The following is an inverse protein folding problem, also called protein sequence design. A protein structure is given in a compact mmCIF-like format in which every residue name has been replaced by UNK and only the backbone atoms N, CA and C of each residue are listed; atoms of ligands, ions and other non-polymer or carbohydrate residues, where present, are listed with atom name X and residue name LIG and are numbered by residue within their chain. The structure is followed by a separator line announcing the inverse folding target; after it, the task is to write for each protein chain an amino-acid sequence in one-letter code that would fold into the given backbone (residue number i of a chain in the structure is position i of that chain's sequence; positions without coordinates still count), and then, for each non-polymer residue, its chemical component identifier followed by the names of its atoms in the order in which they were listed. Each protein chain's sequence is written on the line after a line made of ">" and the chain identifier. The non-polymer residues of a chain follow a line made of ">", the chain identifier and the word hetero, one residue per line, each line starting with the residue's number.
data_IF_682229615831
#
_entry.id   IF_682229615831
#
_cell.length_a   1.000
_cell.length_b   1.000
_cell.length_c   1.000
_cell.angle_alpha   90.00
_cell.angle_beta   90.00
_cell.angle_gamma   90.00
#
_symmetry.space_group_name_H-M   'P 1'
#
loop_
_entity.id
_entity.type
_entity.pdbx_description
1 polymer ?
#
# COMPACT_ATOMS: atom_id res chain seq x y z
N UNK A 1 27.67 -26.06 36.38
CA UNK A 1 27.79 -26.56 35.15
C UNK A 1 26.39 -26.18 34.32
N UNK A 2 26.70 -25.72 33.18
CA UNK A 2 25.77 -25.29 32.33
C UNK A 2 24.76 -26.05 31.78
N UNK A 3 23.09 -25.85 32.33
CA UNK A 3 22.30 -26.05 31.45
C UNK A 3 21.80 -24.93 30.44
N UNK A 4 22.70 -25.05 29.16
CA UNK A 4 22.42 -23.96 27.84
C UNK A 4 20.96 -24.28 27.44
N UNK A 5 19.87 -23.44 27.39
CA UNK A 5 18.22 -23.41 26.56
C UNK A 5 19.00 -23.40 25.11
N UNK A 6 18.69 -24.91 24.90
CA UNK A 6 18.43 -24.34 23.14
C UNK A 6 17.45 -23.76 22.96
N UNK A 7 17.40 -22.76 22.67
CA UNK A 7 16.34 -22.31 22.01
C UNK A 7 16.36 -22.52 20.53
N UNK A 8 15.36 -23.69 19.91
CA UNK A 8 15.15 -24.01 19.11
C UNK A 8 15.01 -23.15 18.22
N UNK A 9 16.03 -22.79 17.21
CA UNK A 9 15.37 -22.32 16.11
C UNK A 9 14.57 -23.30 15.45
N UNK A 10 13.65 -22.90 15.05
CA UNK A 10 12.35 -23.45 13.87
C UNK A 10 12.71 -23.05 12.68
N UNK A 11 13.61 -23.81 12.15
CA UNK A 11 13.68 -23.51 10.94
C UNK A 11 12.68 -23.09 9.83
N UNK A 12 12.09 -22.32 9.91
CA UNK A 12 11.07 -21.50 9.13
C UNK A 12 11.27 -21.54 7.22
N UNK A 13 10.54 -21.88 7.38
CA UNK A 13 10.76 -22.06 5.26
C UNK A 13 11.31 -21.06 4.48
N UNK A 14 12.61 -20.97 4.54
CA UNK A 14 13.02 -19.33 3.97
C UNK A 14 11.80 -18.76 3.08
N UNK A 15 11.33 -19.68 2.27
CA UNK A 15 9.96 -18.98 1.41
C UNK A 15 9.15 -18.38 1.77
N UNK A 16 8.49 -18.11 3.16
CA UNK A 16 7.56 -17.77 4.11
C UNK A 16 8.04 -17.03 4.80
N UNK A 17 9.12 -17.18 5.01
CA UNK A 17 10.07 -16.26 6.04
C UNK A 17 10.72 -15.11 4.96
N UNK A 18 11.03 -15.16 4.16
CA UNK A 18 10.61 -14.14 2.39
C UNK A 18 8.83 -13.65 2.57
N UNK A 19 8.36 -14.52 2.40
CA UNK A 19 6.66 -13.56 2.58
C UNK A 19 6.57 -12.80 3.29
N UNK A 20 6.83 -13.16 5.11
CA UNK A 20 6.49 -12.74 6.06
C UNK A 20 7.35 -11.16 5.88
N UNK A 21 8.86 -11.20 5.28
CA UNK A 21 9.56 -9.70 5.27
C UNK A 21 8.78 -9.40 4.01
N UNK A 22 8.50 -9.79 2.90
CA UNK A 22 7.38 -8.80 2.20
C UNK A 22 6.33 -7.74 2.30
N UNK A 23 5.69 -8.52 3.98
CA UNK A 23 4.59 -7.52 4.27
C UNK A 23 3.12 -8.40 3.46
N UNK A 24 2.83 -9.30 3.28
CA UNK A 24 1.75 -9.93 2.71
C UNK A 24 0.70 -8.87 2.36
N UNK A 25 0.10 -7.76 2.82
CA UNK A 25 -1.02 -7.09 2.91
C UNK A 25 -0.41 -6.12 2.39
N UNK A 26 0.70 -5.23 1.81
CA UNK A 26 1.58 -4.73 1.19
C UNK A 26 1.59 -5.17 -0.25
N UNK A 27 1.83 -6.70 -0.36
CA UNK A 27 1.61 -7.45 -1.82
C UNK A 27 0.89 -7.36 -1.96
N UNK A 28 -0.45 -7.65 -1.93
CA UNK A 28 -1.57 -7.79 -2.30
C UNK A 28 -2.06 -6.35 -2.79
N UNK A 29 -2.17 -4.82 -1.88
CA UNK A 29 -2.31 -3.61 -2.51
C UNK A 29 -1.18 -3.13 -3.89
N UNK A 30 0.03 -3.85 -3.87
CA UNK A 30 0.59 -3.20 -5.27
C UNK A 30 -0.09 -4.62 -6.33
N UNK A 31 -0.04 -5.32 -6.08
CA UNK A 31 -0.46 -6.35 -7.23
C UNK A 31 -2.08 -6.30 -7.88
N UNK A 32 -2.61 -5.46 -6.72
CA UNK A 32 -4.25 -4.86 -7.65
C UNK A 32 -4.06 -3.85 -7.89
N UNK A 33 -2.99 -3.00 -7.53
CA UNK A 33 -2.70 -1.34 -7.99
C UNK A 33 -1.79 -2.01 -9.36
N UNK A 34 -1.60 -2.21 -9.65
CA UNK A 34 -0.75 -2.73 -10.80
C UNK A 34 -1.49 -3.40 -12.00
N UNK A 35 -2.73 -4.47 -11.81
CA UNK A 35 -3.72 -4.87 -12.56
C UNK A 35 -5.10 -3.64 -12.86
N UNK A 36 -5.16 -2.90 -11.56
CA UNK A 36 -6.64 -2.54 -11.75
C UNK A 36 -6.01 -0.86 -12.78
N UNK A 37 -5.23 0.04 -12.42
CA UNK A 37 -4.61 0.79 -12.88
C UNK A 37 -4.17 0.31 -14.56
N UNK A 38 -3.80 -0.82 -14.90
CA UNK A 38 -3.54 -1.35 -16.08
C UNK A 38 -5.01 -1.40 -17.13
N UNK A 39 -5.83 -1.75 -16.45
CA UNK A 39 -7.72 -1.85 -16.53
C UNK A 39 -7.91 -1.15 -16.64
N UNK A 40 -8.04 0.07 -16.19
CA UNK A 40 -8.65 1.71 -15.76
C UNK A 40 -7.54 2.30 -17.38
N UNK A 41 -6.60 2.00 -17.41
CA UNK A 41 -5.46 2.33 -18.99
C UNK A 41 -6.69 1.85 -19.97
N UNK A 42 -6.64 0.81 -20.06
CA UNK A 42 -7.29 0.36 -21.01
C UNK A 42 -8.55 0.98 -21.11
N UNK A 43 -9.53 0.92 -20.73
CA UNK A 43 -11.00 1.04 -20.38
C UNK A 43 -10.83 2.75 -21.13
N UNK A 44 -10.32 3.74 -20.48
CA UNK A 44 -10.05 5.13 -20.51
C UNK A 44 -9.48 5.37 -22.19
N UNK A 45 -8.93 4.65 -22.41
CA UNK A 45 -7.91 4.89 -23.36
C UNK A 45 -8.39 4.46 -24.72
N UNK A 46 -9.45 3.81 -25.10
CA UNK A 46 -9.76 3.22 -25.94
C UNK A 46 -9.54 2.16 -27.02
N UNK A 47 -8.36 1.62 -26.04
CA UNK A 47 -7.47 0.46 -26.66
C UNK A 47 -8.10 -0.66 -26.99
N UNK A 48 -8.48 -1.08 -27.83
CA UNK A 48 -9.21 -2.14 -28.18
C UNK A 48 -8.91 -3.37 -27.55
N UNK A 49 -10.02 -3.99 -26.77
CA UNK A 49 -9.89 -5.31 -25.69
C UNK A 49 -10.37 -6.03 -26.44
N UNK A 50 -9.65 -7.53 -26.68
CA UNK A 50 -8.22 -7.95 -25.86
C UNK A 50 -7.34 -8.64 -26.90
N UNK A 51 -6.15 -8.39 -26.56
CA UNK A 51 -4.47 -9.02 -26.91
C UNK A 51 -4.44 -7.77 -28.36
N UNK A 52 -3.00 -8.54 -28.42
CA UNK A 52 -2.10 -8.00 -27.76
C UNK A 52 -0.48 -7.92 -28.59
N UNK A 53 0.17 -6.68 -28.23
CA UNK A 53 1.51 -6.89 -28.79
C UNK A 53 1.70 -7.20 -27.68
N UNK A 54 2.55 -8.65 -27.90
CA UNK A 54 3.40 -8.95 -26.54
C UNK A 54 4.10 -8.22 -25.56
N UNK A 55 4.32 -6.93 -26.27
CA UNK A 55 5.26 -5.65 -25.59
C UNK A 55 4.16 -5.31 -24.26
N UNK A 56 2.63 -5.43 -24.44
CA UNK A 56 1.73 -4.94 -23.71
C UNK A 56 2.03 -6.02 -22.14
N UNK A 57 1.52 -7.88 -22.70
CA UNK A 57 1.60 -8.44 -21.32
C UNK A 57 3.16 -8.32 -20.36
N UNK A 58 3.74 -8.10 -21.70
CA UNK A 58 5.34 -7.80 -21.20
C UNK A 58 5.68 -7.10 -20.29
N UNK A 59 5.00 -5.68 -20.81
CA UNK A 59 4.96 -4.38 -19.97
C UNK A 59 4.25 -4.67 -18.34
N UNK A 60 3.28 -5.31 -18.11
CA UNK A 60 2.16 -5.57 -17.45
C UNK A 60 2.93 -5.99 -16.54
N UNK A 61 3.75 -7.83 -16.77
CA UNK A 61 4.56 -8.72 -16.12
C UNK A 61 5.79 -7.64 -15.56
N UNK A 62 6.43 -7.58 -16.49
CA UNK A 62 7.25 -6.59 -16.02
C UNK A 62 7.11 -5.46 -15.18
N UNK A 63 6.41 -4.48 -15.05
CA UNK A 63 5.72 -3.09 -14.12
C UNK A 63 5.80 -4.37 -13.01
N UNK A 64 4.37 -5.55 -12.55
CA UNK A 64 4.40 -5.83 -11.59
C UNK A 64 5.65 -6.68 -10.89
N UNK A 65 6.65 -7.13 -11.18
CA UNK A 65 8.08 -7.55 -10.91
C UNK A 65 8.64 -6.29 -10.32
N UNK A 66 8.70 -5.33 -10.84
CA UNK A 66 9.25 -4.17 -10.59
C UNK A 66 8.93 -3.00 -9.13
N UNK A 67 7.56 -3.34 -9.26
CA UNK A 67 6.64 -2.47 -8.29
C UNK A 67 6.57 -3.61 -6.90
N UNK A 68 6.33 -4.87 -7.61
CA UNK A 68 6.42 -5.81 -6.50
C UNK A 68 8.35 -5.49 -5.61
N UNK A 69 9.05 -5.55 -6.65
CA UNK A 69 10.77 -5.47 -5.45
C UNK A 69 10.50 -4.08 -5.30
N UNK A 70 10.64 -2.98 -5.64
CA UNK A 70 10.20 -1.86 -5.26
C UNK A 70 9.55 -1.91 -3.72
N UNK A 71 8.67 -2.56 -3.63
CA UNK A 71 8.03 -2.88 -2.34
C UNK A 71 8.68 -3.75 -1.49
N UNK A 72 9.27 -4.40 -1.59
CA UNK A 72 9.86 -5.56 -0.85
C UNK A 72 11.14 -4.47 -0.42
N UNK A 73 11.97 -3.70 -1.16
CA UNK A 73 12.35 -3.13 -0.94
C UNK A 73 12.38 -1.90 0.32
N UNK A 74 10.95 -1.26 0.07
CA UNK A 74 10.66 0.18 1.20
C UNK A 74 10.57 -1.13 2.00
N UNK A 75 9.69 -1.79 2.36
CA UNK A 75 9.26 -2.29 3.82
C UNK A 75 10.36 -3.32 4.12
N UNK A 76 11.50 -4.13 3.93
CA UNK A 76 12.91 -4.70 3.84
C UNK A 76 13.29 -3.63 4.73
N UNK A 77 13.65 -2.51 3.55
CA UNK A 77 14.38 -1.40 4.09
C UNK A 77 14.12 -1.03 5.88
N UNK A 78 12.60 -0.68 5.64
CA UNK A 78 12.26 -0.58 7.21
C UNK A 78 12.44 -0.89 7.99
N UNK A 79 12.33 -2.52 7.69
CA UNK A 79 12.66 -3.34 9.17
C UNK A 79 13.51 -3.86 9.53
N UNK A 80 15.21 -3.49 8.91
CA UNK A 80 16.31 -3.51 9.13
C UNK A 80 16.64 -2.12 10.04
N UNK A 81 16.21 -1.40 10.03
CA UNK A 81 16.52 0.18 10.75
C UNK A 81 15.75 0.38 12.18
N UNK A 82 14.14 -0.73 11.84
CA UNK A 82 13.06 -0.92 13.44
C UNK A 82 12.96 -1.78 13.69
N UNK A 83 14.44 -2.85 14.30
CA UNK A 83 14.68 -4.23 14.72
C UNK A 83 14.20 -4.03 16.01
N UNK A 84 14.84 -3.28 16.55
CA UNK A 84 14.53 -2.91 18.24
C UNK A 84 13.26 -2.69 18.62
N UNK A 85 12.02 -1.62 17.54
CA UNK A 85 11.09 -1.29 18.01
C UNK A 85 10.14 -2.74 17.46
N UNK A 86 10.38 -3.21 16.27
CA UNK A 86 9.78 -4.20 15.98
C UNK A 86 9.81 -5.34 16.51
N UNK A 87 10.55 -5.71 17.08
CA UNK A 87 10.76 -6.86 18.16
C UNK A 87 9.48 -6.57 19.44
N UNK A 88 9.05 -5.44 19.43
CA UNK A 88 8.08 -5.28 20.33
C UNK A 88 6.67 -5.17 19.41
N UNK A 89 6.28 -4.69 18.71
CA UNK A 89 5.33 -4.08 17.97
C UNK A 89 5.31 -5.65 16.91
N UNK A 90 5.94 -5.75 15.87
CA UNK A 90 5.82 -6.92 15.46
C UNK A 90 6.66 -7.83 15.63
N UNK A 91 6.82 -8.69 16.48
CA UNK A 91 8.01 -9.79 16.90
C UNK A 91 8.00 -10.86 16.01
N UNK A 92 7.16 -11.02 15.11
CA UNK A 92 6.59 -12.28 14.26
C UNK A 92 7.87 -11.72 12.65
N UNK A 93 8.18 -10.86 13.09
CA UNK A 93 8.81 -10.24 11.67
C UNK A 93 10.34 -10.82 11.30
N UNK A 94 10.86 -11.19 10.12
CA UNK A 94 12.07 -12.21 10.26
C UNK A 94 13.21 -11.74 10.60
N UNK A 95 13.29 -10.20 10.54
CA UNK A 95 14.84 -9.76 10.75
C UNK A 95 14.74 -9.67 12.48
N UNK A 96 13.42 -8.96 13.09
CA UNK A 96 13.07 -9.43 14.87
C UNK A 96 12.81 -10.32 15.41
N UNK A 97 12.70 -11.45 14.53
CA UNK A 97 12.43 -12.94 15.34
C UNK A 97 13.57 -13.86 15.13
N UNK A 98 14.53 -13.02 14.45
CA UNK A 98 16.28 -13.88 14.33
C UNK A 98 15.66 -14.82 12.81
N UNK A 99 14.86 -15.37 12.30
CA UNK A 99 14.97 -15.71 11.19
C UNK A 99 15.54 -15.62 10.00
N UNK A 100 15.77 -14.12 10.09
CA UNK A 100 16.37 -13.44 8.96
C UNK A 100 17.82 -12.89 9.90
N UNK A 101 19.15 -12.85 9.37
CA UNK A 101 20.28 -12.17 10.27
C UNK A 101 19.76 -11.02 9.33
N UNK A 102 20.41 -9.94 9.72
CA UNK A 102 20.56 -8.52 9.17
C UNK A 102 21.53 -8.35 7.90
N UNK A 103 22.11 -9.05 7.72
CA UNK A 103 23.28 -9.52 6.25
C UNK A 103 21.67 -9.72 5.40
N UNK A 104 21.03 -11.12 5.61
CA UNK A 104 20.29 -11.42 4.89
C UNK A 104 19.51 -10.41 4.23
N UNK A 105 18.65 -9.91 5.22
CA UNK A 105 17.68 -8.59 5.08
C UNK A 105 18.79 -7.48 4.21
N UNK A 106 19.85 -6.92 4.10
CA UNK A 106 20.31 -6.34 3.71
C UNK A 106 20.76 -6.88 2.32
N UNK A 107 21.23 -7.94 2.34
CA UNK A 107 21.08 -8.56 0.26
C UNK A 107 19.98 -8.53 -0.17
N UNK A 108 18.88 -9.39 0.72
CA UNK A 108 17.28 -9.06 0.45
C UNK A 108 17.06 -7.47 -0.23
N UNK A 109 17.34 -6.44 0.56
CA UNK A 109 16.58 -5.44 -0.17
C UNK A 109 17.67 -4.40 -1.06
N UNK A 110 19.03 -4.84 -1.38
CA UNK A 110 19.94 -4.49 -2.50
C UNK A 110 19.27 -4.79 -3.70
N UNK A 111 19.38 -6.28 -3.51
CA UNK A 111 18.88 -6.89 -5.15
C UNK A 111 17.55 -6.81 -5.09
N UNK A 112 16.54 -6.22 -4.29
CA UNK A 112 15.33 -6.07 -4.91
C UNK A 112 14.94 -4.53 -5.47
N UNK A 113 16.05 -3.77 -4.61
CA UNK A 113 15.95 -2.62 -4.86
C UNK A 113 17.01 -2.01 -6.66
N UNK A 114 17.90 -3.13 -6.48
CA UNK A 114 18.48 -2.81 -8.20
C UNK A 114 17.52 -3.39 -9.02
N UNK A 115 16.93 -4.74 -8.80
CA UNK A 115 15.94 -5.45 -9.76
C UNK A 115 14.89 -4.41 -10.31
N UNK A 116 13.81 -3.66 -9.28
CA UNK A 116 13.08 -2.71 -9.47
C UNK A 116 13.80 -1.74 -10.32
N UNK A 117 14.74 -0.97 -9.91
CA UNK A 117 15.68 0.18 -10.94
C UNK A 117 15.37 -0.36 -12.22
N UNK A 118 16.25 -1.73 -12.21
CA UNK A 118 16.68 -2.09 -13.81
C UNK A 118 15.59 -2.41 -14.51
N UNK A 119 14.69 -3.03 -14.12
CA UNK A 119 13.19 -3.54 -14.73
C UNK A 119 12.49 -2.17 -15.16
N UNK A 120 11.92 -1.27 -14.37
CA UNK A 120 11.88 -0.02 -14.33
C UNK A 120 12.29 0.91 -16.09
N UNK A 121 13.90 0.74 -15.63
CA UNK A 121 14.20 1.61 -16.80
C UNK A 121 14.29 0.54 -17.82
N UNK A 122 14.17 -0.26 -18.49
CA UNK A 122 14.15 -1.16 -19.24
C UNK A 122 12.97 -1.14 -20.00
N UNK A 123 11.69 -0.78 -19.18
CA UNK A 123 10.44 -0.45 -19.44
C UNK A 123 9.84 0.66 -19.84
N UNK A 124 10.47 1.75 -19.46
CA UNK A 124 10.18 3.02 -19.99
C UNK A 124 10.07 4.22 -18.85
N UNK A 125 10.48 5.18 -19.17
CA UNK A 125 10.46 6.23 -18.52
C UNK A 125 9.42 6.89 -17.30
N UNK A 126 8.29 6.68 -17.26
CA UNK A 126 7.05 6.55 -16.44
C UNK A 126 7.51 6.19 -15.51
N UNK A 127 7.50 4.58 -15.72
CA UNK A 127 7.76 3.69 -14.66
C UNK A 127 9.01 3.80 -14.03
N UNK A 128 10.33 4.18 -14.50
CA UNK A 128 11.33 4.31 -13.86
C UNK A 128 11.35 5.44 -12.66
N UNK A 129 10.61 6.45 -13.26
CA UNK A 129 10.61 7.75 -12.41
C UNK A 129 9.67 7.82 -11.55
N UNK A 130 8.74 6.80 -11.36
CA UNK A 130 7.43 6.44 -10.48
C UNK A 130 8.20 5.50 -9.48
N UNK A 131 9.09 4.30 -10.03
CA UNK A 131 9.90 3.46 -9.18
C UNK A 131 10.92 4.12 -8.33
N UNK A 132 11.77 4.99 -9.24
CA UNK A 132 12.87 5.73 -8.22
C UNK A 132 12.37 6.85 -7.51
N UNK A 133 11.68 7.66 -7.84
CA UNK A 133 10.97 8.82 -6.87
C UNK A 133 10.34 7.86 -5.61
N UNK A 134 9.49 6.78 -5.63
CA UNK A 134 8.94 5.39 -4.25
C UNK A 134 10.02 5.43 -3.47
N UNK A 135 11.61 4.81 -4.52
CA UNK A 135 12.26 4.08 -3.82
C UNK A 135 12.95 5.24 -3.38
N UNK A 136 13.39 6.66 -3.73
CA UNK A 136 14.39 7.73 -2.90
C UNK A 136 13.37 8.20 -1.67
N UNK A 137 12.10 8.33 -1.78
CA UNK A 137 11.10 8.64 -0.79
C UNK A 137 11.30 7.26 0.65
N UNK A 138 10.78 5.84 0.19
CA UNK A 138 10.93 4.95 0.82
C UNK A 138 12.82 4.99 1.89
N UNK A 139 13.07 5.29 1.28
CA UNK A 139 14.75 5.34 1.56
C UNK A 139 14.59 6.56 2.42
N UNK A 140 15.02 7.93 2.19
CA UNK A 140 14.41 9.34 3.17
C UNK A 140 13.84 8.81 4.07
N UNK A 141 12.83 8.28 4.03
CA UNK A 141 11.68 7.61 5.13
C UNK A 141 12.43 6.89 6.42
N UNK A 142 13.16 5.76 5.85
CA UNK A 142 14.15 4.94 6.93
C UNK A 142 15.50 5.57 7.14
N UNK A 143 16.15 5.54 6.35
CA UNK A 143 17.53 5.55 6.58
C UNK A 143 18.30 6.48 7.40
N UNK A 144 19.08 7.07 8.05
CA UNK A 144 19.76 8.02 8.81
C UNK A 144 20.80 8.44 7.51
N UNK A 145 20.89 10.27 7.33
CA UNK A 145 20.99 10.94 8.58
C UNK A 145 19.28 11.75 8.35
N UNK A 146 18.42 11.16 7.02
CA UNK A 146 17.25 12.11 7.30
C UNK A 146 16.23 11.60 7.84
N UNK A 147 15.77 10.42 8.02
CA UNK A 147 14.68 9.60 8.38
C UNK A 147 13.70 10.03 8.88
N UNK A 148 12.90 10.58 7.81
CA UNK A 148 11.47 11.41 8.11
C UNK A 148 10.51 10.92 9.31
N UNK A 149 10.71 9.40 8.54
CA UNK A 149 10.12 8.72 9.99
C UNK A 149 10.03 9.28 11.51
N UNK A 150 10.81 10.09 11.65
CA UNK A 150 10.76 10.79 13.46
C UNK A 150 10.20 11.94 13.45
N UNK A 151 9.82 12.87 12.13
CA UNK A 151 8.74 13.62 12.31
C UNK A 151 7.59 13.26 11.66
N UNK A 152 6.40 13.29 12.44
CA UNK A 152 4.78 12.14 11.89
C UNK A 152 4.59 12.92 11.05
N UNK A 153 4.66 14.43 10.92
CA UNK A 153 3.90 15.08 9.58
C UNK A 153 4.80 14.76 8.21
N UNK A 154 6.19 14.15 7.73
CA UNK A 154 6.73 14.33 6.75
C UNK A 154 6.70 12.70 6.70
N UNK A 155 5.84 11.58 7.72
CA UNK A 155 6.06 10.31 7.61
C UNK A 155 5.28 10.43 6.87
N UNK A 156 3.82 11.18 7.58
CA UNK A 156 2.24 10.89 6.65
C UNK A 156 2.43 10.96 5.48
N UNK A 157 3.25 12.52 5.07
CA UNK A 157 3.09 12.73 3.63
C UNK A 157 4.23 11.59 2.88
N UNK A 158 4.90 10.96 3.41
CA UNK A 158 5.60 9.82 2.47
C UNK A 158 4.97 8.66 2.44
N UNK A 159 4.21 8.17 3.13
CA UNK A 159 2.69 7.11 3.38
C UNK A 159 1.82 7.59 2.54
N UNK A 160 1.17 8.71 2.23
CA UNK A 160 0.08 8.71 1.25
C UNK A 160 0.61 9.66 0.02
N UNK A 161 1.89 10.16 -0.04
CA UNK A 161 2.11 10.45 -1.42
C UNK A 161 2.82 9.08 -2.68
N UNK A 162 3.43 8.13 -1.39
CA UNK A 162 3.91 7.03 -2.65
C UNK A 162 2.57 6.57 -2.78
N UNK A 163 1.96 6.02 -1.50
CA UNK A 163 0.98 5.07 -2.52
C UNK A 163 -0.52 5.50 -2.77
N UNK A 164 -0.69 6.82 -2.55
CA UNK A 164 -1.74 7.30 -3.03
C UNK A 164 -1.87 7.99 -3.93
N UNK A 165 -0.49 8.74 -4.62
CA UNK A 165 -0.35 9.69 -5.79
C UNK A 165 0.48 9.14 -6.29
N UNK A 166 1.82 8.91 -5.87
CA UNK A 166 3.06 8.73 -7.36
C UNK A 166 2.64 7.34 -7.99
N UNK A 167 2.31 6.31 -7.34
CA UNK A 167 2.24 4.75 -7.97
C UNK A 167 0.88 5.16 -8.93
N UNK A 168 -0.36 5.50 -8.48
CA UNK A 168 -1.45 5.93 -9.08
C UNK A 168 -1.51 6.74 -10.38
N UNK A 169 -0.73 7.42 -10.29
CA UNK A 169 -0.68 8.26 -11.32
C UNK A 169 0.70 8.17 -12.47
N UNK A 170 1.49 7.56 -11.99
CA UNK A 170 3.01 6.47 -12.32
C UNK A 170 2.35 5.81 -13.40
N UNK A 171 1.60 4.61 -12.59
CA UNK A 171 1.39 3.50 -13.40
C UNK A 171 0.22 3.58 -14.70
N UNK A 172 -0.36 4.47 -14.47
CA UNK A 172 -1.01 5.36 -15.41
C UNK A 172 -0.75 6.64 -16.37
N UNK A 173 0.14 6.84 -16.33
CA UNK A 173 1.00 7.10 -17.28
C UNK A 173 1.98 6.00 -18.18
N UNK A 174 2.61 4.92 -17.80
CA UNK A 174 3.13 4.67 -17.84
C UNK A 174 2.26 3.28 -18.58
N UNK A 175 1.30 2.58 -18.49
CA UNK A 175 0.27 1.84 -19.28
C UNK A 175 -0.07 2.84 -20.15
N UNK A 176 -0.64 4.47 -20.40
CA UNK A 176 -0.91 4.74 -21.25
C UNK A 176 0.30 5.23 -22.29
N UNK A 177 1.45 5.38 -22.16
CA UNK A 177 3.00 4.95 -22.75
C UNK A 177 2.94 3.86 -23.28
N UNK A 178 2.91 2.71 -22.86
CA UNK A 178 3.12 1.82 -23.62
C UNK A 178 1.65 1.12 -24.64
N UNK A 179 0.18 1.65 -24.35
CA UNK A 179 -0.65 1.96 -25.36
C UNK A 179 -0.62 2.93 -26.43
N UNK A 180 0.47 2.98 -26.44
CA UNK A 180 0.24 4.68 -27.89
C UNK A 180 -0.34 5.63 -27.61
N UNK A 181 -1.19 5.74 -26.20
CA UNK A 181 -2.18 6.67 -26.07
C UNK A 181 -1.43 7.92 -25.46
N UNK A 182 -2.49 9.15 -25.07
CA UNK A 182 -1.34 10.16 -24.84
C UNK A 182 -1.41 10.31 -23.28
N UNK A 183 -0.63 10.54 -22.63
CA UNK A 183 0.14 10.82 -21.61
C UNK A 183 -0.93 11.87 -20.47
N UNK A 184 -2.06 11.92 -20.43
CA UNK A 184 -2.68 12.99 -19.82
C UNK A 184 -3.51 12.07 -18.92
N UNK A 185 -3.58 12.89 -17.75
CA UNK A 185 -4.36 12.53 -16.71
C UNK A 185 -5.87 12.70 -16.87
N UNK A 186 -6.50 11.36 -17.09
CA UNK A 186 -8.12 11.66 -17.31
C UNK A 186 -8.77 11.75 -15.92
N UNK A 187 -9.63 12.89 -15.77
CA UNK A 187 -10.78 12.54 -14.87
C UNK A 187 -11.10 11.54 -13.67
N UNK A 188 -11.16 10.60 -14.14
CA UNK A 188 -11.35 9.38 -13.55
C UNK A 188 -10.23 8.83 -12.90
N UNK A 189 -9.34 9.01 -13.50
CA UNK A 189 -7.63 8.35 -12.37
C UNK A 189 -7.65 9.23 -11.60
N UNK A 190 -7.69 10.60 -11.67
CA UNK A 190 -7.98 11.59 -10.77
C UNK A 190 -8.99 11.63 -9.17
N UNK A 191 -9.97 10.97 -9.74
CA UNK A 191 -10.79 10.26 -8.72
C UNK A 191 -10.12 8.74 -7.79
N UNK A 192 -9.77 7.68 -8.89
CA UNK A 192 -9.76 7.02 -7.73
C UNK A 192 -8.21 7.31 -7.13
N UNK A 193 -7.07 8.62 -7.72
CA UNK A 193 -6.07 9.08 -6.78
C UNK A 193 -6.17 9.62 -5.62
N UNK A 194 -7.55 10.61 -5.44
CA UNK A 194 -7.78 11.31 -4.32
C UNK A 194 -8.56 9.83 -3.40
N UNK A 195 -9.50 9.49 -3.93
CA UNK A 195 -9.90 8.06 -3.19
C UNK A 195 -8.63 7.29 -2.20
N UNK A 196 -7.34 7.00 -2.80
CA UNK A 196 -6.68 6.07 -2.33
C UNK A 196 -5.46 7.06 -1.35
N UNK A 197 -5.61 8.22 -1.96
CA UNK A 197 -4.68 9.13 -1.32
C UNK A 197 -5.37 9.46 0.42
N UNK A 198 -6.77 9.63 -0.04
CA UNK A 198 -7.66 10.12 1.37
C UNK A 198 -7.48 8.74 2.28
N UNK A 199 -7.57 7.34 1.59
CA UNK A 199 -8.10 6.28 2.34
C UNK A 199 -6.52 5.51 2.98
N UNK A 200 -5.42 6.05 2.39
CA UNK A 200 -4.13 5.87 2.31
C UNK A 200 -3.72 6.56 3.86
N UNK A 201 -3.97 8.38 4.01
CA UNK A 201 -4.04 9.14 5.22
C UNK A 201 -4.88 7.85 6.29
N UNK A 202 -5.93 7.44 6.43
CA UNK A 202 -7.04 6.73 6.97
C UNK A 202 -5.75 5.15 7.80
N UNK A 203 -5.43 4.62 6.90
CA UNK A 203 -4.47 3.38 7.10
C UNK A 203 -3.39 3.85 7.86
N UNK A 204 -2.37 5.08 7.33
CA UNK A 204 -1.55 5.56 7.96
C UNK A 204 -1.83 6.46 9.88
N UNK A 205 -3.18 6.41 9.92
CA UNK A 205 -3.13 7.06 10.94
C UNK A 205 -3.99 5.53 11.90
N UNK A 206 -4.42 4.72 11.27
CA UNK A 206 -5.02 3.41 12.19
C UNK A 206 -4.15 2.68 12.38
N UNK A 207 -2.89 2.34 11.65
CA UNK A 207 -1.83 1.41 11.82
C UNK A 207 -1.05 1.85 13.03
N UNK A 208 -1.05 2.73 13.40
CA UNK A 208 -0.37 3.76 14.63
C UNK A 208 -1.23 3.24 15.77
N UNK A 209 -2.42 3.04 15.88
CA UNK A 209 -3.09 1.95 17.28
C UNK A 209 -2.73 0.40 17.61
N UNK A 210 -2.74 -0.09 16.77
CA UNK A 210 -2.00 -1.76 17.51
C UNK A 210 -0.06 -1.36 17.80
N UNK A 211 0.39 0.01 17.25
CA UNK A 211 1.55 -0.01 17.71
C UNK A 211 2.23 1.07 18.81
N UNK A 212 0.46 1.23 19.42
CA UNK A 212 1.06 2.19 20.88
C UNK A 212 2.19 2.14 21.41
N UNK A 213 1.97 0.67 21.84
CA UNK A 213 3.01 0.62 22.89
C UNK A 213 4.63 0.14 22.97
N UNK A 214 4.66 0.11 22.06
CA UNK A 214 6.81 0.57 20.87
C UNK A 214 6.52 1.54 21.16
N UNK A 215 5.79 2.55 20.51
CA UNK A 215 5.81 4.13 19.78
C UNK A 215 6.29 4.22 21.57
N UNK A 216 5.62 4.36 22.54
CA UNK A 216 5.47 5.26 23.63
C UNK A 216 7.09 4.72 24.07
N UNK A 217 7.49 3.54 24.23
CA UNK A 217 8.84 3.03 24.80
C UNK A 217 9.90 3.84 24.34
N UNK A 218 9.53 3.48 22.83
CA UNK A 218 11.02 4.75 21.60
C UNK A 218 10.64 5.78 21.57
N UNK A 219 9.46 7.04 22.41
CA UNK A 219 9.38 7.98 22.38
C UNK A 219 9.18 8.67 21.56
N UNK A 220 8.44 7.61 20.09
CA UNK A 220 7.91 8.24 19.28
C UNK A 220 6.41 8.77 19.63
N UNK A 221 6.40 10.17 19.05
CA UNK A 221 4.83 10.58 19.15
C UNK A 221 4.16 10.48 17.84
N UNK A 222 3.19 9.70 18.13
CA UNK A 222 1.57 9.58 16.89
C UNK A 222 0.66 10.25 17.51
N UNK A 223 -0.11 10.24 16.48
CA UNK A 223 -1.44 10.71 16.70
C UNK A 223 -2.24 9.89 17.74
N UNK A 224 -1.93 8.85 17.73
CA UNK A 224 -2.77 7.93 18.75
C UNK A 224 -2.12 8.14 20.43
N UNK A 225 -1.14 8.52 20.04
CA UNK A 225 -0.44 8.62 21.89
C UNK A 225 -0.91 9.61 22.15
N UNK A 226 -1.24 10.74 21.47
CA UNK A 226 -1.73 12.47 21.65
C UNK A 226 -3.60 12.44 21.72
N UNK A 227 -3.84 11.67 21.05
CA UNK A 227 -5.42 12.03 20.60
C UNK A 227 -6.28 10.83 21.61
N UNK A 228 -5.41 9.22 22.01
CA UNK A 228 -6.23 8.10 22.32
C UNK A 228 -6.88 7.52 20.87
N UNK A 229 -7.04 6.05 21.23
CA UNK A 229 -7.34 4.90 20.52
C UNK A 229 -8.64 5.46 19.97
N UNK A 230 -9.48 5.82 21.01
CA UNK A 230 -10.64 5.81 20.13
C UNK A 230 -10.97 7.10 19.61
N UNK A 231 -10.34 8.15 19.37
CA UNK A 231 -10.46 9.83 18.93
C UNK A 231 -9.87 9.39 17.22
N UNK A 232 -8.76 8.26 17.20
CA UNK A 232 -8.34 8.03 15.75
C UNK A 232 -8.66 6.81 15.61
N UNK A 233 -9.34 6.39 15.96
CA UNK A 233 -10.08 5.10 15.31
C UNK A 233 -11.77 5.74 14.40
N UNK A 234 -12.06 6.54 15.40
CA UNK A 234 -13.36 7.50 14.81
C UNK A 234 -12.89 8.41 13.81
N UNK A 235 -12.00 8.97 13.77
CA UNK A 235 -11.30 9.97 12.79
C UNK A 235 -10.76 9.19 11.76
N UNK A 236 -10.78 8.31 11.73
CA UNK A 236 -10.05 6.90 10.63
C UNK A 236 -11.08 6.51 9.58
N UNK A 237 -12.76 6.18 10.43
CA UNK A 237 -13.99 5.25 10.33
C UNK A 237 -14.47 6.37 9.26
N UNK A 238 -14.49 8.02 10.50
CA UNK A 238 -14.98 9.04 9.05
C UNK A 238 -14.55 9.43 7.88
N UNK A 239 -12.96 9.39 7.89
CA UNK A 239 -12.31 9.66 6.93
C UNK A 239 -12.71 8.56 5.75
N UNK A 240 -12.41 7.47 5.87
CA UNK A 240 -13.30 6.54 5.18
C UNK A 240 -14.25 6.72 4.55
N UNK A 241 -15.33 6.98 5.58
CA UNK A 241 -16.67 7.34 5.28
C UNK A 241 -16.91 8.82 4.15
N UNK A 242 -15.95 9.48 4.39
CA UNK A 242 -16.10 10.58 3.10
C UNK A 242 -15.29 10.16 1.97
N UNK A 243 -14.06 9.11 1.93
CA UNK A 243 -14.06 8.43 0.77
C UNK A 243 -15.42 7.82 0.17
N UNK A 244 -15.88 6.65 0.72
CA UNK A 244 -17.17 6.15 -0.10
C UNK A 244 -18.46 7.01 -0.45
N UNK A 245 -18.59 8.03 0.34
CA UNK A 245 -19.26 9.36 0.13
C UNK A 245 -19.32 9.96 -1.37
N UNK A 246 -17.83 10.49 -1.39
CA UNK A 246 -17.55 11.00 -2.28
C UNK A 246 -17.47 10.61 -3.56
N UNK A 247 -17.12 9.12 -3.73
CA UNK A 247 -17.02 8.28 -4.66
C UNK A 247 -18.36 8.19 -5.38
N UNK A 248 -19.91 7.87 -4.37
CA UNK A 248 -20.92 8.13 -4.17
C UNK A 248 -21.92 9.37 -5.14
N UNK A 249 -20.98 9.85 -4.42
CA UNK A 249 -21.69 11.75 -4.85
C UNK A 249 -20.67 12.18 -6.76
N UNK A 250 -19.23 11.27 -6.81
CA UNK A 250 -18.90 11.13 -8.16
C UNK A 250 -20.10 10.38 -9.14
N UNK A 251 -20.43 9.18 -8.74
CA UNK A 251 -21.60 8.57 -9.70
C UNK A 251 -22.63 9.63 -9.81
N UNK A 252 -23.55 10.25 -8.69
CA UNK A 252 -24.60 10.62 -8.68
C UNK A 252 -24.28 11.90 -10.05
N UNK A 253 -22.74 12.81 -10.09
CA UNK A 253 -23.14 14.22 -10.93
C UNK A 253 -22.60 13.44 -12.09
N UNK A 254 -22.33 12.46 -12.43
CA UNK A 254 -22.05 11.88 -13.49
C UNK A 254 -21.27 12.54 -14.65
N UNK A 255 -20.01 12.96 -14.10
CA UNK A 255 -18.78 13.74 -14.55
C UNK A 255 -17.56 12.86 -15.47
N UNK A 256 -17.70 11.43 -15.07
CA UNK A 256 -16.53 10.56 -15.28
C UNK A 256 -17.16 9.36 -16.13
N UNK A 257 -16.39 9.05 -17.47
CA UNK A 257 -16.22 7.65 -17.84
C UNK A 257 -16.33 6.37 -17.27
N UNK A 258 -17.30 6.63 -16.28
CA UNK A 258 -17.64 5.33 -15.01
C UNK A 258 -18.48 5.17 -15.50
N UNK A 259 -18.88 3.78 -14.77
CA UNK A 259 -20.61 3.12 -14.98
C UNK A 259 -21.31 3.60 -13.48
N UNK A 260 -22.27 4.82 -13.77
CA UNK A 260 -22.26 5.69 -12.24
C UNK A 260 -23.62 4.89 -11.85
N UNK A 261 -24.06 3.49 -12.21
CA UNK A 261 -25.23 2.83 -11.27
C UNK A 261 -24.50 2.13 -10.38
N UNK A 262 -23.52 1.15 -11.07
CA UNK A 262 -22.39 0.31 -10.58
C UNK A 262 -21.78 0.83 -9.23
N UNK A 263 -21.43 2.29 -9.60
CA UNK A 263 -20.47 3.27 -8.96
C UNK A 263 -20.99 3.03 -7.41
N UNK A 264 -22.07 3.47 -7.34
CA UNK A 264 -23.22 3.94 -6.08
C UNK A 264 -23.55 2.76 -5.51
N UNK A 265 -24.28 1.68 -6.15
CA UNK A 265 -24.33 0.70 -5.93
C UNK A 265 -23.37 -0.18 -4.68
N UNK A 266 -22.08 -0.22 -5.59
CA UNK A 266 -21.52 -0.96 -5.04
C UNK A 266 -20.75 0.14 -3.34
N UNK A 267 -20.42 0.80 -3.73
CA UNK A 267 -19.93 2.21 -3.22
C UNK A 267 -20.83 2.18 -1.51
N UNK A 268 -21.84 2.35 -2.15
CA UNK A 268 -23.44 2.09 -0.58
C UNK A 268 -23.34 0.93 -0.34
N UNK A 269 -23.36 -0.35 -0.60
CA UNK A 269 -23.34 -1.31 -0.20
C UNK A 269 -22.09 -1.44 0.72
N UNK A 270 -20.55 -1.34 0.25
CA UNK A 270 -19.41 -1.39 0.97
C UNK A 270 -19.17 -0.20 2.31
N UNK A 271 -19.80 1.10 1.94
CA UNK A 271 -19.85 1.81 3.47
C UNK A 271 -21.01 1.39 4.43
N UNK A 272 -22.20 0.81 3.72
CA UNK A 272 -23.19 0.42 4.77
C UNK A 272 -22.27 -1.18 5.83
N UNK A 273 -21.35 -1.85 5.06
CA UNK A 273 -20.67 -3.09 5.42
C UNK A 273 -19.59 -2.66 6.46
N UNK A 274 -18.72 -1.89 5.82
CA UNK A 274 -17.62 -0.89 6.88
C UNK A 274 -18.20 -0.49 7.82
N UNK A 275 -19.53 0.65 8.25
CA UNK A 275 -20.04 0.76 9.34
C UNK A 275 -20.33 -0.56 10.62
N UNK A 276 -21.39 -1.26 9.64
CA UNK A 276 -21.81 -2.53 10.67
C UNK A 276 -20.19 -3.17 11.41
N UNK A 277 -19.11 -3.39 9.89
CA UNK A 277 -18.23 -4.22 10.74
C UNK A 277 -16.85 -3.28 11.97
N UNK A 278 -17.38 -1.84 11.63
CA UNK A 278 -16.39 -1.72 12.46
C UNK A 278 -17.12 -0.97 13.41
N UNK A 279 -18.35 -1.03 13.92
CA UNK A 279 -19.06 -0.61 14.53
C UNK A 279 -19.22 -1.69 15.77
N UNK A 280 -18.93 -3.22 15.52
CA UNK A 280 -18.63 -4.21 16.76
C UNK A 280 -17.04 -4.25 16.32
N UNK A 281 -16.36 -3.60 16.32
CA UNK A 281 -14.65 -3.61 17.29
C UNK A 281 -14.57 -2.83 18.62
N UNK A 282 -14.25 -3.68 19.56
CA UNK A 282 -14.03 -4.04 20.82
C UNK A 282 -12.32 -3.39 20.55
N UNK A 283 -11.95 -2.12 20.96
CA UNK A 283 -10.80 -1.12 21.20
C UNK A 283 -9.94 -1.31 22.24
N UNK A 284 -10.74 -1.86 22.84
CA UNK A 284 -9.61 -2.87 24.37
C UNK A 284 -9.27 -4.35 24.05
N UNK A 285 -9.50 -5.09 22.63
CA UNK A 285 -9.06 -6.00 22.55
C UNK A 285 -8.27 -5.99 21.47
N UNK A 286 -7.01 -6.18 21.59
CA UNK A 286 -5.79 -6.16 20.59
C UNK A 286 -6.03 -6.90 19.59
N UNK A 287 -6.88 -8.32 19.33
CA UNK A 287 -6.90 -8.80 18.50
C UNK A 287 -7.95 -8.34 17.61
N UNK A 288 -9.16 -8.00 18.49
CA UNK A 288 -10.37 -6.77 17.69
C UNK A 288 -10.00 -5.95 16.69
N UNK A 289 -8.91 -4.91 17.23
CA UNK A 289 -8.01 -3.78 16.47
C UNK A 289 -7.15 -4.31 15.66
N UNK A 290 -6.56 -5.42 15.76
CA UNK A 290 -6.02 -5.80 14.40
C UNK A 290 -6.62 -6.57 13.40
N UNK A 291 -7.92 -6.89 13.22
CA UNK A 291 -9.02 -7.76 12.63
C UNK A 291 -9.03 -6.70 11.94
N UNK A 292 -9.96 -5.16 12.40
CA UNK A 292 -10.14 -4.13 12.30
C UNK A 292 -9.30 -3.80 11.06
N UNK A 293 -8.54 -3.51 11.27
CA UNK A 293 -7.20 -3.04 10.87
C UNK A 293 -6.67 -3.75 9.14
N UNK A 294 -7.48 -5.10 9.32
CA UNK A 294 -6.84 -5.99 8.33
C UNK A 294 -7.96 -5.94 7.29
N UNK A 295 -9.37 -5.69 7.76
CA UNK A 295 -10.66 -5.37 6.97
C UNK A 295 -10.39 -4.17 6.11
N UNK A 296 -9.30 -2.87 6.89
CA UNK A 296 -9.62 -1.37 6.44
C UNK A 296 -8.43 -1.98 5.01
N UNK A 297 -7.57 -2.90 5.29
CA UNK A 297 -6.96 -3.29 4.05
C UNK A 297 -7.44 -4.03 3.09
N UNK A 298 -8.67 -4.99 3.41
CA UNK A 298 -9.20 -5.22 2.69
C UNK A 298 -10.27 -4.64 1.54
N UNK A 299 -10.83 -3.48 2.13
CA UNK A 299 -11.40 -2.47 1.47
C UNK A 299 -10.59 -1.63 0.46
N UNK A 300 -9.56 -1.37 1.08
CA UNK A 300 -8.54 -1.05 0.10
C UNK A 300 -8.10 -1.71 -1.38
N UNK A 301 -8.28 -3.02 -0.95
CA UNK A 301 -7.90 -4.06 -1.96
C UNK A 301 -9.32 -3.97 -2.88
N UNK A 302 -10.00 -3.75 -2.71
CA UNK A 302 -11.61 -3.75 -3.43
C UNK A 302 -11.50 -2.76 -3.85
N UNK A 303 -10.85 -1.71 -4.07
CA UNK A 303 -11.12 -0.65 -4.71
C UNK A 303 -10.41 -0.83 -5.90
N UNK A 304 -9.34 -1.13 -5.81
CA UNK A 304 -8.51 -1.55 -7.14
C UNK A 304 -9.12 -2.56 -8.06
N UNK A 305 -10.60 -3.53 -7.90
CA UNK A 305 -11.25 -4.14 -8.45
C UNK A 305 -12.72 -3.60 -8.30
N UNK A 306 -12.96 -2.70 -7.73
CA UNK A 306 -14.34 -2.10 -7.92
C UNK A 306 -14.49 -0.97 -8.97
N UNK A 307 -13.38 -0.10 -8.72
CA UNK A 307 -13.07 1.20 -9.60
C UNK A 307 -12.77 0.77 -11.11
N UNK A 308 -12.02 -0.17 -11.45
CA UNK A 308 -11.58 -0.56 -12.96
C UNK A 308 -12.96 -1.45 -13.73
N UNK A 309 -13.49 -1.99 -13.01
CA UNK A 309 -14.73 -2.87 -13.49
C UNK A 309 -15.76 -1.94 -13.25
N UNK A 310 -15.95 -0.27 -12.61
CA UNK A 310 -16.92 0.74 -13.51
C UNK A 310 -16.77 1.33 -14.39
N UNK A 311 -15.03 1.33 -14.75
CA UNK A 311 -14.53 2.10 -16.24
C UNK A 311 -14.75 1.44 -17.35
N UNK A 312 -15.07 0.01 -17.06
CA UNK A 312 -15.02 -1.01 -17.98
C UNK A 312 -16.43 -0.98 -18.12
N UNK A 313 -17.23 -0.92 -17.24
CA UNK A 313 -18.98 -0.95 -18.06
C UNK A 313 -19.14 0.33 -18.19
N UNK A 314 -19.00 2.01 -18.07
CA UNK A 314 -19.11 2.92 -18.71
C UNK A 314 -18.59 3.35 -20.06
#
# INVERSE_FOLDING_TARGET
>A
MSQVSQTGLQSSNWLYAFWKFSRPHTIYGTSLSVLGIYLVSIALTNSEFPFPNSYSLLSVIGAWIACLSGNVYIVGLNQLQDVEIDKINKPHLPVASGEFTQRTGEIIVITTGILALSLSWLLGPFLFAMVGISLAIGTAYSLPPIRLKRFPFWAAICIFSVRGAIVNLGLFLHFSWVLQAQQIILPAVWVLTWFILVFTIAIAIFKDIPDMEGDRKYNITTFTIKLGKETVFNLSRWLLTACYAGMILVGILDFTQVNSIFLIAVHSIILAFMWWQTQQTDLQDKNSITSAYRFIWKLFYLEYLVFPISCLLG
#
